data_IF_305548528717
#
_entry.id   IF_305548528717
#
_cell.length_a   1.000
_cell.length_b   1.000
_cell.length_c   1.000
_cell.angle_alpha   90.00
_cell.angle_beta   90.00
_cell.angle_gamma   90.00
#
_symmetry.space_group_name_H-M   'P 1'
#
loop_
_entity.id
_entity.type
_entity.pdbx_description
1 polymer ?
#
# COMPACT_ATOMS: atom_id res chain seq x y z
N UNK A 1 -23.88 -53.02 -50.88
CA UNK A 1 -23.47 -52.36 -50.28
C UNK A 1 -24.18 -51.12 -49.13
N UNK A 2 -23.33 -51.50 -47.96
CA UNK A 2 -23.47 -51.30 -46.43
C UNK A 2 -22.54 -50.19 -46.61
N UNK A 3 -23.54 -48.97 -46.52
CA UNK A 3 -23.38 -47.58 -45.88
C UNK A 3 -23.08 -47.83 -44.37
N UNK A 4 -21.77 -47.39 -43.70
CA UNK A 4 -21.25 -47.02 -42.73
C UNK A 4 -20.96 -45.60 -42.36
N UNK A 5 -22.83 -45.32 -41.52
CA UNK A 5 -22.29 -43.95 -40.68
C UNK A 5 -21.18 -43.63 -39.77
N UNK A 6 -20.23 -42.73 -39.84
CA UNK A 6 -19.60 -42.03 -39.09
C UNK A 6 -20.24 -41.40 -38.52
N UNK A 7 -20.56 -41.62 -36.47
CA UNK A 7 -20.57 -40.70 -35.31
C UNK A 7 -19.46 -39.97 -35.06
N UNK A 8 -19.26 -38.55 -35.55
CA UNK A 8 -18.36 -38.17 -34.81
C UNK A 8 -18.94 -37.27 -33.47
N UNK A 9 -18.31 -38.47 -32.19
CA UNK A 9 -18.70 -37.57 -31.05
C UNK A 9 -17.63 -36.29 -30.51
N UNK A 10 -18.24 -35.03 -30.68
CA UNK A 10 -17.00 -33.97 -30.56
C UNK A 10 -16.96 -34.29 -29.02
N UNK A 11 -16.12 -34.62 -28.45
CA UNK A 11 -15.97 -34.09 -26.70
C UNK A 11 -15.34 -33.16 -26.42
N UNK A 12 -16.07 -32.28 -26.12
CA UNK A 12 -16.29 -30.61 -25.74
C UNK A 12 -15.34 -30.65 -24.22
N UNK A 13 -14.13 -30.48 -23.97
CA UNK A 13 -13.32 -30.71 -22.93
C UNK A 13 -13.49 -28.71 -22.56
N UNK A 14 -14.38 -28.76 -21.54
CA UNK A 14 -14.55 -27.41 -20.55
C UNK A 14 -13.15 -27.50 -19.67
N UNK A 15 -11.95 -26.96 -20.47
CA UNK A 15 -11.14 -26.42 -19.47
C UNK A 15 -11.81 -24.99 -18.49
N UNK A 16 -12.15 -25.85 -17.35
CA UNK A 16 -11.95 -24.73 -15.96
C UNK A 16 -10.98 -24.05 -16.16
N UNK A 17 -10.58 -23.09 -16.89
CA UNK A 17 -9.25 -21.94 -15.78
C UNK A 17 -9.98 -21.74 -14.65
N UNK A 18 -9.50 -21.96 -13.64
CA UNK A 18 -10.02 -21.20 -12.18
C UNK A 18 -10.18 -19.48 -12.78
N UNK A 19 -10.95 -19.46 -12.59
CA UNK A 19 -10.97 -17.63 -12.85
C UNK A 19 -10.73 -17.45 -11.65
N UNK A 20 -9.59 -16.31 -11.57
CA UNK A 20 -9.04 -15.54 -10.16
C UNK A 20 -10.47 -14.49 -9.64
N UNK A 21 -10.90 -14.83 -9.03
CA UNK A 21 -12.54 -14.52 -8.81
C UNK A 21 -11.65 -12.97 -7.95
N UNK A 22 -11.11 -11.84 -8.80
CA UNK A 22 -11.13 -10.42 -8.10
C UNK A 22 -12.07 -10.23 -7.03
N UNK A 23 -11.99 -10.21 -5.78
CA UNK A 23 -12.83 -9.59 -4.82
C UNK A 23 -13.62 -8.23 -5.17
N UNK A 24 -14.91 -8.46 -5.16
CA UNK A 24 -15.13 -6.93 -5.64
C UNK A 24 -16.10 -6.58 -4.45
N UNK A 25 -15.89 -4.89 -4.12
CA UNK A 25 -16.42 -4.63 -2.66
C UNK A 25 -17.79 -4.45 -3.45
N UNK A 26 -18.28 -4.72 -4.53
CA UNK A 26 -19.69 -4.09 -4.61
C UNK A 26 -20.40 -5.61 -4.64
N UNK A 27 -21.25 -5.69 -3.52
CA UNK A 27 -21.56 -6.79 -3.00
C UNK A 27 -22.65 -7.68 -3.97
N UNK A 28 -23.28 -8.76 -4.11
CA UNK A 28 -24.61 -9.61 -4.87
C UNK A 28 -25.78 -9.16 -4.08
N UNK A 29 -27.14 -9.09 -4.42
CA UNK A 29 -28.36 -8.82 -3.84
C UNK A 29 -28.08 -9.93 -2.54
N UNK A 30 -28.16 -11.11 -3.22
CA UNK A 30 -27.84 -12.20 -1.92
C UNK A 30 -26.92 -12.39 -1.11
N UNK A 31 -26.29 -11.50 -1.04
CA UNK A 31 -25.16 -11.23 -0.18
C UNK A 31 -25.76 -10.39 1.02
N UNK A 32 -26.57 -9.19 -0.12
CA UNK A 32 -27.22 -7.90 0.89
C UNK A 32 -27.97 -8.65 1.53
N UNK A 33 -29.20 -9.28 1.12
CA UNK A 33 -30.08 -10.00 2.05
C UNK A 33 -29.50 -10.68 3.09
N UNK A 34 -28.26 -10.89 3.35
CA UNK A 34 -27.55 -11.95 4.60
C UNK A 34 -26.94 -10.53 5.40
N UNK A 35 -26.78 -9.32 4.83
CA UNK A 35 -25.49 -8.57 6.17
C UNK A 35 -25.86 -7.20 5.54
N UNK A 36 -25.57 -6.49 6.51
CA UNK A 36 -25.88 -4.77 6.47
C UNK A 36 -24.04 -4.57 6.81
N UNK A 37 -23.91 -3.15 6.00
CA UNK A 37 -22.52 -2.71 6.15
C UNK A 37 -22.56 -1.94 7.29
N UNK A 38 -22.24 -2.18 8.52
CA UNK A 38 -21.82 -1.43 9.62
C UNK A 38 -21.32 -0.24 9.78
N UNK A 39 -19.74 0.02 8.86
CA UNK A 39 -18.42 0.45 9.30
C UNK A 39 -17.64 0.25 8.26
N UNK A 40 -16.88 1.04 8.06
CA UNK A 40 -15.26 1.20 7.54
C UNK A 40 -14.09 1.47 8.28
N UNK A 41 -13.19 0.96 8.75
CA UNK A 41 -11.88 1.50 8.80
C UNK A 41 -11.07 1.46 7.90
N UNK A 42 -10.79 2.72 7.23
CA UNK A 42 -10.03 2.36 6.18
C UNK A 42 -8.37 3.30 6.81
N UNK A 43 -6.82 2.33 6.05
CA UNK A 43 -5.80 2.97 6.11
C UNK A 43 -5.39 3.33 5.03
N UNK A 44 -5.24 4.33 4.61
CA UNK A 44 -4.58 5.03 3.01
C UNK A 44 -3.72 4.97 3.11
N UNK A 45 -2.40 4.69 2.34
CA UNK A 45 -1.28 5.37 2.01
C UNK A 45 -1.79 6.78 1.01
N UNK A 46 -0.90 7.76 1.12
CA UNK A 46 -0.98 8.92 0.42
C UNK A 46 -0.96 8.61 -1.20
N UNK A 47 -1.29 9.86 -1.86
CA UNK A 47 -1.70 9.64 -3.53
C UNK A 47 -0.16 10.35 -4.12
N UNK A 48 0.00 10.26 -5.24
CA UNK A 48 1.29 11.13 -5.90
C UNK A 48 1.81 12.19 -5.56
N UNK A 49 3.30 12.00 -4.94
CA UNK A 49 3.80 13.35 -4.55
C UNK A 49 4.90 13.46 -5.37
N UNK A 50 5.94 15.03 -5.38
CA UNK A 50 7.15 14.92 -5.92
C UNK A 50 8.04 13.92 -5.34
N UNK A 51 9.24 13.72 -5.12
CA UNK A 51 10.64 13.02 -4.76
C UNK A 51 10.49 13.80 -3.60
N UNK A 52 11.68 13.70 -2.36
CA UNK A 52 11.69 14.18 -1.67
C UNK A 52 12.99 14.87 -1.89
N UNK A 53 13.77 14.09 -2.57
CA UNK A 53 15.31 14.50 -3.20
C UNK A 53 15.51 14.63 -4.90
N UNK A 54 15.69 16.03 -5.57
CA UNK A 54 15.36 15.38 -6.85
C UNK A 54 17.12 16.04 -7.30
N UNK A 55 17.05 16.71 -8.62
CA UNK A 55 18.12 17.47 -8.92
C UNK A 55 18.94 18.32 -8.25
N UNK A 56 20.27 18.14 -7.90
CA UNK A 56 21.18 18.16 -7.10
C UNK A 56 21.80 17.58 -5.73
N UNK A 57 20.53 16.83 -5.59
CA UNK A 57 21.06 15.52 -4.41
C UNK A 57 21.81 14.37 -5.09
N UNK A 58 22.11 13.73 -3.86
CA UNK A 58 22.69 12.29 -4.41
C UNK A 58 21.62 11.37 -5.74
N UNK A 59 20.81 11.23 -5.75
CA UNK A 59 19.67 11.12 -6.61
C UNK A 59 19.97 11.43 -8.12
N UNK A 60 20.35 13.08 -8.36
CA UNK A 60 20.79 13.78 -9.22
C UNK A 60 21.48 13.57 -9.70
N UNK A 61 22.70 13.23 -9.07
CA UNK A 61 24.06 12.79 -9.54
C UNK A 61 24.14 11.45 -9.82
N UNK A 62 23.22 10.58 -9.83
CA UNK A 62 23.60 9.28 -10.52
C UNK A 62 23.32 8.97 -11.90
N UNK A 63 23.15 10.30 -12.67
CA UNK A 63 22.11 10.30 -13.38
C UNK A 63 23.09 11.49 -14.57
N UNK A 64 23.33 11.54 -15.87
CA UNK A 64 23.83 12.41 -16.43
C UNK A 64 22.26 13.24 -17.09
N UNK A 65 20.70 13.08 -16.74
CA UNK A 65 19.66 13.50 -17.36
C UNK A 65 19.36 14.33 -16.13
N UNK A 66 18.24 15.33 -16.44
CA UNK A 66 17.60 15.93 -15.73
C UNK A 66 15.96 15.31 -15.13
N UNK A 67 15.77 15.19 -13.76
CA UNK A 67 14.43 14.80 -13.52
C UNK A 67 13.48 15.68 -13.61
N UNK A 68 12.09 14.90 -14.10
CA UNK A 68 11.24 16.22 -14.38
C UNK A 68 10.99 17.26 -13.26
N UNK A 69 10.72 18.44 -13.74
CA UNK A 69 10.04 19.87 -12.82
C UNK A 69 8.95 19.17 -12.16
N UNK A 70 8.91 18.70 -10.43
CA UNK A 70 7.90 18.68 -10.77
C UNK A 70 7.21 20.27 -9.83
N UNK A 71 5.51 20.07 -10.32
CA UNK A 71 4.78 21.34 -9.81
C UNK A 71 4.32 21.50 -8.70
N UNK A 72 4.61 20.81 -7.54
CA UNK A 72 4.53 20.79 -6.19
C UNK A 72 6.07 20.83 -5.53
N UNK A 73 6.04 21.22 -4.05
CA UNK A 73 7.47 21.31 -3.54
C UNK A 73 7.90 19.69 -3.30
N UNK A 74 8.84 19.33 -2.94
CA UNK A 74 9.66 18.49 -2.05
C UNK A 74 8.92 17.35 -1.71
N UNK A 75 8.56 16.33 -1.40
CA UNK A 75 7.84 15.25 -0.69
C UNK A 75 6.06 15.95 -0.47
N UNK A 76 5.27 16.99 -1.18
CA UNK A 76 3.95 17.18 -1.30
C UNK A 76 3.32 16.69 -2.67
N UNK A 77 2.30 16.68 -1.83
CA UNK A 77 1.06 15.92 -2.93
C UNK A 77 1.04 16.72 -4.10
N UNK A 78 1.08 16.15 -5.69
CA UNK A 78 0.77 16.62 -7.13
C UNK A 78 -0.91 16.83 -6.97
N UNK A 79 -0.79 17.64 -8.07
CA UNK A 79 -2.42 18.02 -8.43
C UNK A 79 -2.72 16.91 -8.67
N UNK A 80 -2.26 15.88 -9.81
CA UNK A 80 -2.65 15.06 -10.28
C UNK A 80 -2.44 13.99 -9.26
N UNK A 81 -2.00 13.55 -8.54
CA UNK A 81 -2.27 13.03 -6.84
C UNK A 81 -3.58 13.23 -6.32
N UNK A 82 -4.38 14.59 -6.38
CA UNK A 82 -5.47 15.34 -5.67
C UNK A 82 -6.18 14.51 -6.91
N UNK A 83 -6.33 14.59 -8.00
CA UNK A 83 -7.64 14.63 -9.11
C UNK A 83 -7.77 12.67 -8.74
N UNK A 84 -6.43 11.93 -8.29
CA UNK A 84 -6.97 10.77 -8.55
C UNK A 84 -7.16 10.27 -7.00
N UNK A 85 -7.13 10.94 -6.11
CA UNK A 85 -7.77 10.94 -4.77
C UNK A 85 -9.04 11.18 -4.39
N UNK A 86 -9.41 12.28 -5.22
CA UNK A 86 -11.24 12.83 -5.63
C UNK A 86 -12.02 11.67 -5.95
N UNK A 87 -11.39 11.17 -7.45
CA UNK A 87 -12.26 9.63 -7.68
C UNK A 87 -12.18 8.52 -6.72
N UNK A 88 -11.21 8.29 -6.29
CA UNK A 88 -11.35 7.49 -5.26
C UNK A 88 -12.36 7.66 -4.06
N UNK A 89 -11.94 9.02 -3.49
CA UNK A 89 -13.64 9.31 -2.55
C UNK A 89 -14.85 9.39 -3.47
N UNK A 90 -14.69 9.51 -4.30
CA UNK A 90 -15.98 9.52 -5.30
C UNK A 90 -16.69 8.09 -5.72
N UNK A 91 -15.73 7.39 -5.79
CA UNK A 91 -15.96 5.47 -5.61
C UNK A 91 -16.63 5.31 -4.41
N UNK A 92 -15.79 5.83 -3.35
CA UNK A 92 -16.45 5.28 -1.83
C UNK A 92 -17.86 5.61 -1.73
N UNK A 93 -17.88 7.16 -2.20
CA UNK A 93 -19.05 7.33 -1.92
C UNK A 93 -20.48 6.65 -2.73
N UNK A 94 -20.34 6.15 -3.61
CA UNK A 94 -21.06 5.39 -4.76
C UNK A 94 -21.34 3.87 -3.89
N UNK A 95 -20.35 3.49 -3.70
CA UNK A 95 -19.87 2.23 -2.94
C UNK A 95 -20.58 2.02 -1.78
N UNK A 96 -20.47 3.28 -0.93
CA UNK A 96 -21.42 3.02 0.25
C UNK A 96 -22.73 3.79 0.64
N UNK A 97 -23.06 4.38 -0.48
CA UNK A 97 -24.75 4.04 -1.06
C UNK A 97 -25.30 3.25 -1.29
N UNK A 98 -24.59 2.45 -2.40
CA UNK A 98 -24.63 1.31 -2.95
C UNK A 98 -25.68 0.05 -1.78
N UNK A 99 -24.46 0.04 -0.79
CA UNK A 99 -24.36 -1.38 0.63
C UNK A 99 -25.06 -0.33 1.23
N UNK A 100 -25.70 1.26 1.19
CA UNK A 100 -26.41 0.93 2.35
C UNK A 100 -26.41 1.68 3.63
N UNK A 101 -24.90 1.71 3.52
CA UNK A 101 -24.30 2.74 5.15
C UNK A 101 -24.57 4.13 5.14
N UNK A 102 -25.10 4.66 3.99
CA UNK A 102 -24.87 5.93 4.13
C UNK A 102 -26.08 6.51 2.80
N UNK A 103 -26.99 7.33 2.98
CA UNK A 103 -27.69 8.27 1.99
C UNK A 103 -27.24 8.98 1.15
N UNK A 104 -27.62 8.71 -0.18
CA UNK A 104 -27.41 10.19 -1.08
C UNK A 104 -27.41 11.78 -0.57
N UNK A 105 -26.30 12.85 -0.22
CA UNK A 105 -26.09 14.02 0.27
C UNK A 105 -26.29 13.83 1.71
N UNK A 106 -25.81 12.57 2.26
CA UNK A 106 -26.03 12.14 3.47
C UNK A 106 -24.55 13.59 4.20
N UNK A 107 -25.34 13.84 5.35
CA UNK A 107 -24.52 15.14 5.87
C UNK A 107 -24.09 14.47 7.43
N UNK A 108 -23.50 13.74 7.87
CA UNK A 108 -22.99 13.26 9.20
C UNK A 108 -23.09 13.69 9.96
N UNK A 109 -23.34 13.35 11.72
CA UNK A 109 -23.24 13.59 12.88
C UNK A 109 -21.27 13.43 12.97
N UNK A 110 -20.91 14.35 13.92
CA UNK A 110 -19.38 14.97 14.56
C UNK A 110 -18.62 13.19 14.35
N UNK A 111 -19.67 12.73 15.26
CA UNK A 111 -19.18 11.16 15.72
C UNK A 111 -19.26 10.15 14.81
N UNK A 112 -20.21 10.21 13.14
CA UNK A 112 -19.90 8.79 12.67
C UNK A 112 -19.13 8.64 11.15
N UNK A 113 -18.32 10.10 11.49
CA UNK A 113 -16.93 9.96 10.18
C UNK A 113 -15.89 11.28 10.80
N UNK A 114 -14.94 10.20 11.19
CA UNK A 114 -13.32 10.30 11.35
C UNK A 114 -12.51 10.38 10.52
N UNK A 115 -11.77 11.69 10.19
CA UNK A 115 -10.96 11.89 9.15
C UNK A 115 -9.68 12.37 9.74
N UNK A 116 -8.63 11.05 9.77
CA UNK A 116 -7.37 11.62 10.09
C UNK A 116 -6.42 11.76 9.42
N UNK A 117 -5.39 12.52 9.44
CA UNK A 117 -3.79 12.33 8.61
C UNK A 117 -2.89 12.55 9.69
N UNK A 118 -1.71 12.20 8.63
CA UNK A 118 -0.50 12.24 9.25
C UNK A 118 0.06 14.10 9.37
N UNK A 119 0.34 14.38 9.90
CA UNK A 119 1.01 16.03 9.86
C UNK A 119 1.58 16.23 8.39
N UNK A 120 2.05 15.32 7.69
CA UNK A 120 2.91 15.91 6.46
C UNK A 120 1.59 16.15 5.39
N UNK A 121 2.07 17.65 4.55
CA UNK A 121 1.09 18.12 3.74
C UNK A 121 0.70 17.03 2.74
N UNK A 122 1.57 16.06 2.26
CA UNK A 122 1.00 14.85 1.20
C UNK A 122 -0.24 14.39 1.89
N UNK A 123 -0.23 14.10 3.20
CA UNK A 123 -1.23 13.46 3.75
C UNK A 123 -2.52 14.08 4.24
N UNK A 124 -2.38 14.89 4.58
CA UNK A 124 -3.63 16.10 4.97
C UNK A 124 -4.31 16.56 3.60
N UNK A 125 -3.52 16.68 2.70
CA UNK A 125 -3.89 17.18 0.94
C UNK A 125 -4.77 16.07 0.68
N UNK A 126 -4.53 14.69 0.98
CA UNK A 126 -4.84 13.54 0.54
C UNK A 126 -6.39 13.09 1.20
N UNK A 127 -6.26 13.30 2.20
CA UNK A 127 -7.73 13.32 2.85
C UNK A 127 -8.64 14.64 2.74
N UNK A 128 -8.10 15.50 2.41
CA UNK A 128 -8.91 16.59 1.84
C UNK A 128 -9.18 16.12 0.57
N UNK A 129 -8.49 15.89 -0.17
CA UNK A 129 -9.31 15.36 -2.36
C UNK A 129 -10.49 14.05 -1.36
N UNK A 130 -9.57 13.46 -0.71
CA UNK A 130 -10.93 12.29 -0.51
C UNK A 130 -11.66 12.68 -0.06
N UNK A 131 -12.25 13.49 0.90
CA UNK A 131 -13.39 13.93 1.33
C UNK A 131 -14.41 14.84 0.22
N UNK A 132 -13.75 15.64 -0.53
CA UNK A 132 -14.33 16.20 -1.44
C UNK A 132 -14.86 15.49 -2.35
N UNK A 133 -14.33 14.26 -2.96
CA UNK A 133 -15.07 13.32 -3.60
C UNK A 133 -16.27 12.39 -2.79
N UNK A 134 -15.69 11.79 -2.01
CA UNK A 134 -16.35 11.31 -0.86
C UNK A 134 -17.93 11.78 -0.50
N UNK A 135 -17.74 13.09 0.49
CA UNK A 135 -19.25 13.91 0.71
C UNK A 135 -18.83 15.53 0.92
N UNK A 136 -18.83 15.62 -0.82
CA UNK A 136 -18.77 17.39 -1.17
C UNK A 136 -20.12 17.62 -0.75
N UNK A 137 -20.48 17.58 0.06
CA UNK A 137 -21.51 18.76 0.94
C UNK A 137 -21.79 18.82 2.18
N UNK A 138 -20.74 17.72 2.87
CA UNK A 138 -21.07 17.69 4.18
C UNK A 138 -19.75 18.24 5.28
N UNK A 139 -19.12 19.40 4.27
CA UNK A 139 -17.53 20.29 5.21
C UNK A 139 -17.12 19.30 5.64
N UNK A 140 -16.80 18.07 5.74
CA UNK A 140 -15.64 17.32 6.92
C UNK A 140 -14.61 17.62 7.12
N UNK A 141 -14.34 17.68 8.40
CA UNK A 141 -13.24 17.84 9.38
C UNK A 141 -12.02 17.25 8.78
N UNK A 142 -10.85 17.60 8.31
CA UNK A 142 -10.04 16.32 8.33
C UNK A 142 -8.69 17.21 9.55
N UNK A 143 -8.80 15.95 10.73
CA UNK A 143 -8.11 15.81 11.63
C UNK A 143 -6.45 15.80 11.46
N UNK A 144 -5.73 16.65 11.94
CA UNK A 144 -4.27 16.55 11.99
C UNK A 144 -3.70 17.08 13.12
N UNK A 145 -2.24 16.55 13.51
CA UNK A 145 -2.06 17.58 14.93
C UNK A 145 -0.52 17.74 13.99
N UNK A 146 -0.86 19.25 12.84
CA UNK A 146 0.36 19.80 12.41
C UNK A 146 1.56 20.11 13.05
N UNK A 147 2.78 19.85 13.16
CA UNK A 147 4.22 20.26 13.15
C UNK A 147 5.17 20.46 11.99
N UNK A 148 5.46 21.38 12.07
CA UNK A 148 6.39 21.22 10.37
C UNK A 148 7.46 20.27 10.54
N UNK A 149 7.92 19.86 9.16
CA UNK A 149 9.10 18.44 9.17
C UNK A 149 8.81 17.41 10.45
N UNK A 150 7.95 17.21 11.16
CA UNK A 150 7.53 16.35 11.81
C UNK A 150 6.44 15.14 11.84
N UNK A 151 6.03 14.26 11.54
CA UNK A 151 4.67 13.36 11.52
C UNK A 151 4.45 13.25 13.20
N UNK A 152 3.19 12.49 12.72
CA UNK A 152 2.37 12.83 13.54
C UNK A 152 2.45 11.13 14.58
N UNK A 153 2.59 11.31 16.22
CA UNK A 153 3.11 9.71 16.73
C UNK A 153 2.50 8.62 16.13
N UNK A 154 1.15 8.88 16.06
CA UNK A 154 0.60 7.93 15.34
C UNK A 154 0.89 7.41 14.10
N UNK A 155 1.29 7.58 13.10
CA UNK A 155 1.73 7.67 12.01
C UNK A 155 3.54 7.42 11.87
N UNK A 156 4.06 7.74 12.66
CA UNK A 156 5.23 7.89 12.77
C UNK A 156 5.81 6.34 13.14
N UNK A 157 6.30 5.71 12.32
CA UNK A 157 6.78 4.45 12.01
C UNK A 157 8.35 4.20 13.12
N UNK A 158 8.18 4.43 14.21
CA UNK A 158 9.44 4.81 14.81
C UNK A 158 9.94 3.56 15.86
N UNK A 159 11.52 3.00 16.12
CA UNK A 159 11.30 2.19 17.16
C UNK A 159 11.25 2.82 18.49
N UNK A 160 10.14 2.62 19.35
CA UNK A 160 9.85 2.67 20.82
C UNK A 160 10.59 2.18 21.66
N UNK A 161 10.87 0.74 21.28
CA UNK A 161 11.80 -0.45 22.34
C UNK A 161 12.83 -0.74 21.00
N UNK A 162 14.27 -0.63 22.19
CA UNK A 162 15.63 -0.92 21.17
C UNK A 162 16.54 -1.66 22.10
N UNK A 163 16.15 -2.49 23.04
CA UNK A 163 17.36 -3.07 23.59
C UNK A 163 18.09 -4.23 22.95
N UNK A 164 18.84 -4.76 23.01
CA UNK A 164 20.09 -5.89 22.02
C UNK A 164 19.32 -7.12 21.65
N UNK A 165 18.17 -7.59 22.92
CA UNK A 165 17.50 -8.74 22.54
C UNK A 165 16.43 -8.32 21.33
N UNK A 166 15.75 -6.57 21.28
CA UNK A 166 14.91 -6.54 20.07
C UNK A 166 15.79 -6.78 18.94
N UNK A 167 16.93 -6.25 18.82
CA UNK A 167 18.00 -5.58 17.64
C UNK A 167 17.92 -7.54 17.18
N UNK A 168 18.56 -8.39 18.34
CA UNK A 168 19.30 -9.97 18.06
C UNK A 168 18.08 -10.21 17.12
N UNK A 169 16.71 -10.36 17.93
CA UNK A 169 15.35 -10.86 17.04
C UNK A 169 15.09 -9.89 15.65
N UNK A 170 15.13 -8.96 15.34
CA UNK A 170 15.15 -8.48 14.36
C UNK A 170 15.54 -8.36 13.37
N UNK A 171 16.97 -8.55 13.34
CA UNK A 171 18.07 -9.06 12.97
C UNK A 171 17.98 -10.32 12.11
N UNK A 172 17.37 -11.41 13.12
CA UNK A 172 16.86 -13.21 12.74
C UNK A 172 16.14 -13.19 11.78
N UNK A 173 14.57 -12.22 11.84
CA UNK A 173 13.86 -12.51 10.98
C UNK A 173 13.80 -11.77 9.94
N UNK A 174 14.58 -10.51 10.04
CA UNK A 174 15.26 -9.98 8.38
C UNK A 174 15.97 -10.76 7.77
N UNK A 175 16.63 -11.40 8.36
CA UNK A 175 17.75 -12.74 7.50
C UNK A 175 17.01 -13.88 6.96
N UNK A 176 15.65 -14.36 7.86
CA UNK A 176 15.02 -15.16 7.44
C UNK A 176 14.24 -14.99 5.91
N UNK A 177 14.08 -13.64 5.74
CA UNK A 177 13.54 -13.16 4.59
C UNK A 177 14.23 -13.50 3.36
N UNK A 178 15.93 -13.82 3.52
CA UNK A 178 16.78 -13.66 2.32
C UNK A 178 16.75 -15.20 2.42
N UNK A 179 16.31 -16.23 2.97
CA UNK A 179 16.89 -17.50 3.40
C UNK A 179 17.80 -17.72 3.92
N UNK A 180 18.33 -18.93 3.19
CA UNK A 180 20.37 -19.37 3.76
C UNK A 180 21.44 -18.00 3.31
N UNK A 181 20.79 -17.18 2.60
CA UNK A 181 22.00 -16.24 2.17
C UNK A 181 21.35 -14.96 3.04
N UNK A 182 20.32 -14.61 3.67
CA UNK A 182 19.96 -13.71 4.59
C UNK A 182 19.87 -12.12 3.83
N UNK A 183 20.38 -10.95 4.03
CA UNK A 183 20.17 -10.13 3.87
C UNK A 183 21.04 -9.64 2.14
N UNK A 184 22.19 -10.81 1.64
CA UNK A 184 22.96 -10.82 0.66
C UNK A 184 22.15 -11.91 -0.05
N UNK A 185 21.13 -12.85 0.18
CA UNK A 185 19.95 -13.21 -0.56
C UNK A 185 18.89 -12.09 -1.34
N UNK A 186 18.37 -11.72 -0.22
CA UNK A 186 17.54 -10.16 -0.75
C UNK A 186 18.28 -9.47 -1.93
N UNK A 187 19.54 -9.29 -2.03
CA UNK A 187 19.77 -8.35 -2.77
C UNK A 187 20.39 -9.44 -4.07
N UNK A 188 20.62 -10.64 -3.88
CA UNK A 188 20.74 -11.34 -5.04
C UNK A 188 19.46 -11.11 -5.48
N UNK A 189 18.48 -10.86 -5.55
CA UNK A 189 17.19 -11.06 -5.82
C UNK A 189 17.13 -10.58 -6.57
N UNK A 190 17.24 -9.14 -6.11
CA UNK A 190 17.11 -7.67 -7.01
C UNK A 190 18.40 -7.49 -8.02
N UNK A 191 19.26 -8.29 -8.18
CA UNK A 191 20.44 -8.46 -9.13
C UNK A 191 19.62 -7.78 -10.73
N UNK A 192 18.25 -8.37 -11.01
CA UNK A 192 17.73 -7.79 -12.46
C UNK A 192 17.56 -6.22 -11.92
N UNK A 193 16.64 -6.04 -11.40
CA UNK A 193 16.31 -4.87 -11.01
C UNK A 193 17.28 -3.99 -11.19
N UNK A 194 18.33 -3.99 -10.20
CA UNK A 194 19.61 -3.23 -10.21
C UNK A 194 20.45 -2.83 -11.90
N UNK A 195 20.25 -4.28 -12.45
CA UNK A 195 20.84 -3.68 -13.68
C UNK A 195 19.73 -3.11 -14.63
N UNK A 196 18.71 -3.06 -14.42
CA UNK A 196 17.56 -2.58 -15.06
C UNK A 196 17.32 -0.86 -14.84
N UNK A 197 17.80 -0.19 -13.34
CA UNK A 197 17.40 0.80 -12.97
C UNK A 197 19.06 1.71 -13.34
N UNK A 198 20.17 0.48 -13.26
CA UNK A 198 20.79 1.70 -13.32
C UNK A 198 21.34 2.27 -14.75
N UNK A 199 21.47 0.93 -15.79
CA UNK A 199 20.86 1.43 -17.02
C UNK A 199 19.92 2.47 -17.35
N UNK A 200 18.15 2.54 -16.90
CA UNK A 200 17.83 3.37 -17.22
C UNK A 200 18.05 5.33 -17.28
N UNK A 201 18.67 5.11 -15.54
CA UNK A 201 19.56 5.84 -14.75
C UNK A 201 21.14 5.81 -16.12
N UNK A 202 21.17 5.83 -16.95
CA UNK A 202 22.61 6.24 -17.64
C UNK A 202 23.80 5.87 -16.48
N UNK A 203 23.86 5.54 -15.53
CA UNK A 203 24.22 5.63 -14.42
C UNK A 203 25.53 5.60 -14.84
N UNK A 204 26.63 4.80 -15.68
CA UNK A 204 27.75 4.59 -15.93
C UNK A 204 28.45 6.16 -16.51
N UNK A 205 27.07 6.77 -17.46
CA UNK A 205 27.49 8.44 -18.19
C UNK A 205 27.51 9.26 -17.38
N UNK A 206 26.99 9.47 -15.93
CA UNK A 206 27.44 10.74 -15.27
C UNK A 206 28.58 10.83 -14.24
N UNK A 207 28.59 12.15 -14.27
CA UNK A 207 29.89 12.27 -13.87
C UNK A 207 30.37 12.45 -12.77
N UNK A 208 29.63 11.57 -11.56
CA UNK A 208 29.78 11.22 -10.32
C UNK A 208 30.02 9.81 -10.76
N UNK A 209 29.51 8.75 -11.38
CA UNK A 209 30.30 7.40 -11.34
C UNK A 209 31.90 7.86 -12.01
N UNK A 210 31.92 8.64 -12.94
CA UNK A 210 32.98 8.64 -13.84
C UNK A 210 34.40 9.15 -12.84
N UNK A 211 33.74 9.81 -11.82
CA UNK A 211 34.39 10.47 -10.76
C UNK A 211 35.01 9.01 -9.49
N UNK A 212 33.95 7.97 -9.22
CA UNK A 212 34.08 7.28 -8.68
C UNK A 212 33.10 7.47 -7.24
N UNK A 213 32.66 8.26 -6.91
CA UNK A 213 31.46 9.16 -6.20
C UNK A 213 30.46 8.24 -5.94
N UNK A 214 30.02 7.72 -7.16
CA UNK A 214 28.90 6.35 -7.43
C UNK A 214 29.60 5.28 -7.55
N UNK A 215 29.05 3.96 -6.99
CA UNK A 215 29.66 2.85 -7.84
C UNK A 215 27.97 1.69 -7.96
N UNK A 216 28.47 1.03 -8.86
CA UNK A 216 27.60 -0.40 -8.85
C UNK A 216 26.99 -0.80 -7.95
N UNK A 217 25.98 -0.98 -7.77
CA UNK A 217 24.43 -1.60 -6.75
C UNK A 217 25.19 -2.99 -6.74
N UNK A 218 25.66 -3.29 -5.70
CA UNK A 218 26.38 -4.92 -4.69
C UNK A 218 24.95 -5.27 -4.21
N UNK A 219 25.11 -6.38 -3.88
CA UNK A 219 24.45 -7.90 -2.88
C UNK A 219 24.79 -7.75 -1.54
N UNK A 220 26.14 -7.16 -0.74
CA UNK A 220 26.95 -7.35 0.29
C UNK A 220 27.30 -6.06 1.16
N UNK A 221 26.88 -5.29 0.84
CA UNK A 221 26.60 -3.94 1.45
C UNK A 221 25.48 -3.15 2.25
N UNK A 222 24.68 -4.14 2.56
CA UNK A 222 23.16 -3.45 2.87
C UNK A 222 23.55 -3.31 4.39
N UNK A 223 23.28 -2.75 5.14
CA UNK A 223 23.43 -2.93 6.62
C UNK A 223 22.18 -2.30 7.30
N UNK A 224 21.35 -2.92 8.16
CA UNK A 224 20.11 -2.09 8.95
C UNK A 224 20.71 -1.23 10.04
N UNK A 225 19.61 -0.51 10.61
CA UNK A 225 20.10 0.27 11.68
C UNK A 225 18.81 0.76 12.10
N UNK A 226 18.41 0.48 13.53
CA UNK A 226 17.77 0.38 14.50
C UNK A 226 18.20 1.68 15.31
N UNK A 227 17.73 3.08 15.16
CA UNK A 227 17.79 3.66 16.72
C UNK A 227 16.46 4.38 17.20
N UNK A 228 16.34 4.51 18.53
CA UNK A 228 15.47 4.63 19.81
C UNK A 228 15.05 5.99 18.95
N UNK A 229 13.44 6.17 18.97
CA UNK A 229 12.66 6.94 18.42
C UNK A 229 12.69 7.41 16.69
N UNK A 230 13.13 6.16 16.02
CA UNK A 230 13.71 6.80 14.42
C UNK A 230 13.41 5.57 13.77
N UNK A 231 12.91 6.03 12.62
CA UNK A 231 12.31 4.91 11.94
C UNK A 231 13.50 3.48 11.46
N UNK A 232 13.14 2.68 11.48
CA UNK A 232 14.34 1.83 10.95
C UNK A 232 14.41 2.21 9.47
N UNK A 233 15.85 1.90 9.44
CA UNK A 233 16.70 2.90 8.27
C UNK A 233 17.85 1.76 7.54
N UNK A 234 18.13 1.73 6.73
CA UNK A 234 19.51 1.46 5.91
C UNK A 234 20.53 2.05 5.68
N UNK A 235 21.92 1.48 5.22
CA UNK A 235 22.66 2.31 4.07
C UNK A 235 22.91 0.74 3.34
N UNK A 236 23.98 1.25 2.13
CA UNK A 236 23.96 0.38 0.96
C UNK A 236 23.46 0.68 0.12
N UNK A 237 23.53 -0.51 -1.04
CA UNK A 237 23.16 -0.86 -2.32
C UNK A 237 21.44 -0.41 -1.98
N UNK A 238 20.74 -1.17 -1.89
CA UNK A 238 19.09 -1.10 -1.29
C UNK A 238 18.55 0.00 -1.00
N UNK A 239 19.38 0.81 -0.24
CA UNK A 239 19.09 2.24 -0.35
C UNK A 239 18.98 3.23 -0.91
N UNK A 240 20.00 3.03 -1.51
CA UNK A 240 20.60 4.22 -3.26
C UNK A 240 19.55 3.76 -4.22
N UNK A 241 19.25 2.78 -4.34
CA UNK A 241 18.57 1.93 -5.59
C UNK A 241 17.11 2.50 -5.11
N UNK A 242 16.44 2.02 -3.99
CA UNK A 242 15.32 2.75 -3.47
C UNK A 242 15.06 4.12 -3.66
N UNK A 243 15.66 4.81 -3.49
CA UNK A 243 15.93 6.60 -3.78
C UNK A 243 15.54 6.43 -5.48
N UNK A 244 16.10 6.01 -6.29
CA UNK A 244 15.83 5.99 -7.65
C UNK A 244 14.71 5.32 -7.59
N UNK A 245 14.15 4.05 -7.26
CA UNK A 245 13.28 3.52 -7.86
C UNK A 245 12.24 4.23 -7.16
N UNK A 246 12.09 4.93 -6.21
CA UNK A 246 10.85 5.92 -5.69
C UNK A 246 10.83 7.21 -6.24
N UNK A 247 11.90 7.66 -7.03
CA UNK A 247 11.75 8.62 -8.12
C UNK A 247 10.96 8.47 -9.34
N UNK A 248 11.73 7.42 -10.02
CA UNK A 248 10.85 6.70 -10.91
C UNK A 248 9.12 5.65 -11.22
N UNK A 249 9.37 5.66 -9.78
CA UNK A 249 7.96 4.86 -9.76
C UNK A 249 6.29 6.50 -10.14
N UNK A 250 7.02 7.71 -9.37
CA UNK A 250 6.38 8.71 -9.02
C UNK A 250 6.75 9.21 -10.23
N UNK A 251 7.57 9.50 -11.18
CA UNK A 251 7.65 10.05 -12.18
C UNK A 251 7.13 9.25 -13.11
N UNK A 252 6.90 8.15 -13.10
CA UNK A 252 6.23 7.52 -14.29
C UNK A 252 4.66 7.26 -14.33
N UNK A 253 3.78 7.60 -13.21
CA UNK A 253 2.72 7.95 -12.50
C UNK A 253 2.38 9.34 -13.08
N UNK A 254 3.25 10.65 -13.05
CA UNK A 254 3.12 11.78 -13.15
C UNK A 254 3.04 12.16 -14.44
N UNK A 255 4.01 11.94 -15.09
CA UNK A 255 4.50 12.09 -16.46
C UNK A 255 4.16 11.04 -17.70
N UNK A 256 2.72 11.76 -18.06
CA UNK A 256 1.71 10.93 -18.83
C UNK A 256 2.50 9.95 -20.10
N UNK A 257 3.82 10.25 -21.03
CA UNK A 257 5.04 9.76 -21.84
C UNK A 257 5.93 9.26 -21.00
N UNK A 258 5.79 7.73 -20.68
CA UNK A 258 6.47 6.28 -20.09
C UNK A 258 7.64 6.58 -20.72
N UNK A 259 8.38 6.89 -22.10
CA UNK A 259 9.31 7.70 -22.47
C UNK A 259 10.23 8.71 -21.58
N UNK A 260 9.60 10.07 -21.40
CA UNK A 260 10.04 10.84 -20.78
C UNK A 260 10.26 10.63 -19.61
N UNK A 261 9.08 9.79 -18.71
CA UNK A 261 8.96 8.84 -17.07
C UNK A 261 10.74 7.98 -17.20
N UNK A 262 11.38 7.54 -18.33
CA UNK A 262 12.19 6.36 -18.35
C UNK A 262 13.63 7.88 -19.15
N UNK A 263 13.60 8.60 -18.52
CA UNK A 263 14.74 9.27 -19.54
C UNK A 263 15.34 9.03 -21.45
N UNK A 264 14.12 8.73 -21.75
CA UNK A 264 14.21 8.28 -23.11
C UNK A 264 14.23 6.78 -23.77
N UNK A 265 14.38 6.06 -22.70
CA UNK A 265 14.05 4.50 -22.26
C UNK A 265 12.82 4.14 -23.29
N UNK A 266 12.85 3.13 -23.79
CA UNK A 266 11.32 2.19 -23.81
C UNK A 266 11.40 0.95 -22.64
N UNK A 267 10.41 1.27 -22.23
CA UNK A 267 10.71 -0.04 -21.06
C UNK A 267 9.62 -0.67 -21.14
N UNK A 268 8.83 -2.08 -20.88
CA UNK A 268 8.02 -2.69 -20.42
C UNK A 268 7.45 -2.67 -19.47
N UNK A 269 6.18 -3.03 -18.97
CA UNK A 269 5.99 -3.01 -17.69
C UNK A 269 6.30 -4.09 -16.59
N UNK A 270 6.89 -5.30 -17.64
CA UNK A 270 7.81 -6.05 -16.76
C UNK A 270 9.04 -5.37 -16.00
N UNK A 271 9.70 -4.85 -16.55
CA UNK A 271 10.79 -3.38 -16.55
C UNK A 271 10.62 -2.70 -15.62
N UNK A 272 9.28 -2.05 -15.78
CA UNK A 272 8.80 -1.06 -14.61
C UNK A 272 8.41 -1.86 -13.37
N UNK A 273 7.84 -3.19 -13.57
CA UNK A 273 7.40 -3.53 -12.28
C UNK A 273 8.83 -4.49 -11.68
N UNK A 274 10.11 -4.53 -12.04
CA UNK A 274 11.06 -4.77 -11.60
C UNK A 274 11.87 -3.79 -10.96
N UNK A 275 11.74 -2.49 -11.45
CA UNK A 275 12.29 -1.25 -10.90
C UNK A 275 11.42 -1.31 -9.31
N UNK A 276 9.88 -0.96 -9.70
CA UNK A 276 9.33 -0.72 -8.10
C UNK A 276 9.14 -2.43 -7.29
N UNK A 277 10.01 -3.12 -7.98
CA UNK A 277 10.30 -4.48 -6.73
C UNK A 277 11.21 -4.00 -6.15
N UNK A 278 12.40 -3.05 -6.45
CA UNK A 278 13.81 -2.02 -5.61
C UNK A 278 12.53 -1.80 -4.24
N UNK A 279 11.86 -0.67 -3.99
CA UNK A 279 10.96 -0.02 -3.51
C UNK A 279 9.94 -1.17 -2.40
N UNK A 280 9.54 -2.47 -3.11
CA UNK A 280 8.57 -3.15 -2.38
C UNK A 280 9.50 -4.01 -1.18
N UNK A 281 10.54 -4.25 -1.65
CA UNK A 281 11.84 -5.39 -0.41
C UNK A 281 12.62 -4.32 0.21
N UNK A 282 12.26 -2.88 0.00
CA UNK A 282 13.16 -2.00 0.66
C UNK A 282 11.85 -1.69 2.07
N UNK A 283 10.65 -1.88 1.52
CA UNK A 283 9.52 -1.49 2.62
C UNK A 283 9.55 -2.58 3.44
N UNK A 284 9.79 -4.01 2.55
CA UNK A 284 9.27 -5.44 3.62
C UNK A 284 10.60 -5.52 4.28
N UNK A 285 11.76 -4.82 4.18
CA UNK A 285 13.06 -5.42 4.81
C UNK A 285 12.86 -4.77 5.63
N UNK A 286 12.43 -3.51 5.99
CA UNK A 286 12.40 -2.43 7.33
C UNK A 286 11.05 -2.44 8.24
N UNK A 287 10.23 -3.08 7.56
CA UNK A 287 9.06 -3.10 8.43
C UNK A 287 8.06 -4.36 8.38
N UNK A 288 8.51 -5.24 7.97
CA UNK A 288 7.68 -6.50 7.64
C UNK A 288 8.10 -7.90 9.04
N UNK A 289 9.07 -7.40 9.11
CA UNK A 289 9.84 -8.28 10.46
C UNK A 289 8.52 -8.26 11.81
N UNK A 290 8.28 -9.65 11.92
CA UNK A 290 6.98 -9.13 13.24
C UNK A 290 7.33 -8.70 14.20
N UNK A 291 8.86 -8.60 14.46
CA UNK A 291 8.93 -7.97 15.72
C UNK A 291 9.25 -6.44 15.87
N UNK A 292 9.78 -6.00 14.45
CA UNK A 292 9.64 -5.01 14.23
C UNK A 292 8.14 -4.03 13.40
N UNK A 293 7.53 -4.86 13.35
CA UNK A 293 6.37 -4.35 12.54
C UNK A 293 5.44 -4.30 14.09
N UNK A 294 5.58 -4.75 15.08
CA UNK A 294 4.61 -4.30 15.97
C UNK A 294 5.04 -3.61 17.05
N UNK A 295 6.43 -3.06 16.95
CA UNK A 295 7.33 -1.48 17.40
C UNK A 295 6.81 -0.88 16.97
N UNK A 296 6.78 -0.43 15.65
CA UNK A 296 6.84 0.33 14.53
C UNK A 296 5.18 0.82 14.60
N UNK A 297 3.94 -0.16 14.27
CA UNK A 297 2.40 0.02 14.38
C UNK A 297 2.04 0.42 15.24
N UNK A 298 2.82 0.22 16.40
CA UNK A 298 1.86 0.03 17.69
C UNK A 298 0.69 1.05 17.87
N UNK A 299 1.38 2.59 18.10
CA UNK A 299 0.10 3.74 18.51
C UNK A 299 -0.89 3.58 17.26
N UNK A 300 -0.48 3.37 15.44
CA UNK A 300 -1.13 3.16 14.89
C UNK A 300 -2.23 2.14 15.10
N UNK A 301 -2.02 0.88 15.47
CA UNK A 301 -3.28 -0.30 15.63
C UNK A 301 -3.94 -0.19 16.67
N UNK A 302 -3.26 0.58 17.77
CA UNK A 302 -4.23 1.09 18.63
C UNK A 302 -5.05 1.93 18.58
N UNK A 303 -5.00 3.25 17.78
CA UNK A 303 -5.99 4.02 16.87
C UNK A 303 -6.84 3.26 16.04
N UNK A 304 -6.64 2.35 15.14
CA UNK A 304 -7.31 1.21 14.64
C UNK A 304 -8.59 0.47 15.18
N UNK A 305 -7.57 -0.31 16.55
CA UNK A 305 -8.57 -0.99 17.34
C UNK A 305 -9.58 -0.41 17.90
N UNK A 306 -9.45 1.05 18.91
CA UNK A 306 -10.33 1.54 19.54
C UNK A 306 -11.49 2.33 18.28
N UNK A 307 -11.02 2.61 17.17
CA UNK A 307 -12.06 3.38 16.15
C UNK A 307 -13.05 1.91 15.87
N UNK A 308 -12.45 0.73 15.88
CA UNK A 308 -13.02 -0.69 15.29
C UNK A 308 -14.22 -0.95 16.36
N UNK A 309 -13.81 -0.56 17.36
CA UNK A 309 -14.62 -0.69 19.14
C UNK A 309 -15.79 0.71 18.88
N UNK A 310 -15.94 1.47 18.28
CA UNK A 310 -16.69 2.47 18.89
C UNK A 310 -17.86 2.86 18.16
N UNK A 311 -19.16 2.26 18.90
CA UNK A 311 -20.43 2.06 18.48
C UNK A 311 -20.70 3.22 17.19
N UNK A 312 -20.55 4.33 17.57
CA UNK A 312 -21.55 5.40 16.49
C UNK A 312 -20.55 6.05 15.75
N UNK A 313 -19.19 5.12 15.14
CA UNK A 313 -18.72 5.14 13.81
C UNK A 313 -19.42 4.36 12.77
N UNK A 314 -19.35 5.24 11.69
CA UNK A 314 -19.62 4.42 10.40
C UNK A 314 -18.19 4.56 9.29
N UNK A 315 -17.59 5.25 9.56
CA UNK A 315 -16.58 5.94 8.39
C UNK A 315 -15.14 6.51 9.39
N UNK A 316 -14.03 5.60 9.21
CA UNK A 316 -12.93 6.66 9.51
C UNK A 316 -12.24 6.13 8.32
N UNK A 317 -11.24 7.05 8.39
CA UNK A 317 -10.20 7.31 7.26
C UNK A 317 -8.94 7.84 7.36
N UNK A 318 -7.67 6.94 7.74
CA UNK A 318 -6.98 7.61 8.22
C UNK A 318 -5.82 7.35 7.35
N UNK A 319 -5.20 8.76 7.10
CA UNK A 319 -4.14 8.90 5.75
C UNK A 319 -2.48 8.92 6.15
N UNK A 320 -2.41 8.09 6.02
CA UNK A 320 -0.28 7.87 6.38
C UNK A 320 0.24 7.33 5.01
N UNK A 321 1.25 6.53 5.59
CA UNK A 321 1.96 5.93 4.30
C UNK A 321 2.25 4.44 3.79
N UNK A 322 3.39 4.12 3.19
CA UNK A 322 2.97 2.51 2.93
C UNK A 322 3.83 2.11 3.73
N UNK A 323 5.20 2.19 4.44
CA UNK A 323 5.31 2.01 5.74
C UNK A 323 4.30 1.55 6.86
N UNK A 324 3.09 2.09 6.94
CA UNK A 324 2.11 2.31 8.32
C UNK A 324 1.22 0.85 7.51
N UNK A 325 1.16 0.62 5.96
CA UNK A 325 0.29 -0.25 5.85
C UNK A 325 1.05 -1.93 5.93
N UNK A 326 2.02 -1.68 5.46
CA UNK A 326 3.06 -2.79 5.42
C UNK A 326 3.54 -3.16 6.75
N UNK A 327 3.13 -2.42 7.73
CA UNK A 327 4.00 -2.52 9.48
C UNK A 327 2.56 -3.24 10.19
N UNK A 328 1.35 -2.24 9.87
CA UNK A 328 0.21 -3.24 10.20
C UNK A 328 -0.42 -4.52 9.43
N UNK A 329 -0.07 -4.88 8.31
CA UNK A 329 -0.42 -5.68 7.75
C UNK A 329 0.58 -7.05 8.39
N UNK A 330 2.13 -6.98 8.42
CA UNK A 330 2.64 -7.84 9.14
C UNK A 330 2.36 -8.08 10.54
N UNK A 331 2.26 -6.93 11.44
CA UNK A 331 1.80 -7.36 12.66
C UNK A 331 0.40 -7.87 12.81
N UNK A 332 -0.62 -7.52 11.89
CA UNK A 332 -2.13 -8.34 12.39
C UNK A 332 -1.57 -9.45 11.11
N UNK A 333 -0.42 -10.06 10.64
CA UNK A 333 -0.53 -11.55 10.60
C UNK A 333 -1.07 -11.58 8.86
N UNK A 334 -1.19 -10.75 8.22
CA UNK A 334 -1.45 -11.26 6.80
C UNK A 334 -0.61 -11.94 6.24
N UNK A 335 -1.02 -12.29 5.35
CA UNK A 335 -0.74 -13.66 4.49
C UNK A 335 0.12 -12.58 3.16
N UNK A 336 1.32 -13.46 2.53
CA UNK A 336 1.88 -12.71 1.80
C UNK A 336 1.10 -12.81 0.81
N UNK A 337 1.34 -11.69 -0.02
CA UNK A 337 0.51 -11.38 -1.44
C UNK A 337 0.92 -10.71 -2.73
N UNK A 338 0.55 -10.68 -3.82
CA UNK A 338 1.52 -9.69 -4.66
C UNK A 338 0.28 -9.31 -5.65
N UNK A 339 -0.26 -8.61 -5.55
CA UNK A 339 -1.10 -7.24 -6.21
C UNK A 339 -1.25 -7.53 -8.14
N UNK A 340 -2.39 -8.12 -8.82
CA UNK A 340 -2.33 -7.96 -9.80
C UNK A 340 -2.29 -6.31 -10.10
N UNK A 341 -2.59 -5.93 -11.93
CA UNK A 341 -2.30 -4.99 -12.80
C UNK A 341 -1.57 -3.95 -11.61
N UNK A 342 -1.00 -4.17 -10.88
CA UNK A 342 0.16 -2.91 -10.22
C UNK A 342 1.74 -3.18 -10.92
N UNK A 343 2.40 -2.05 -10.64
CA UNK A 343 3.67 -2.48 -11.26
C UNK A 343 4.21 -2.50 -9.06
N UNK A 344 3.94 -2.02 -8.34
CA UNK A 344 3.71 -2.04 -6.99
C UNK A 344 3.10 -2.98 -6.91
N UNK A 345 3.57 -4.15 -5.68
CA UNK A 345 3.20 -5.41 -5.42
C UNK A 345 2.74 -5.35 -4.23
N UNK A 346 2.97 -4.30 -3.49
CA UNK A 346 2.67 -4.64 -1.79
C UNK A 346 1.49 -3.39 -1.62
N UNK A 347 2.29 -2.17 -1.43
CA UNK A 347 1.65 -1.18 -1.07
C UNK A 347 1.63 0.06 -2.50
N UNK A 348 0.63 0.05 -2.95
CA UNK A 348 0.70 1.28 -4.61
C UNK A 348 0.42 2.36 -3.71
N UNK A 349 0.63 3.68 -4.72
CA UNK A 349 0.47 4.88 -4.48
C UNK A 349 -1.24 5.10 -4.59
N UNK A 350 -1.46 5.30 -3.46
CA UNK A 350 -3.10 5.46 -3.12
C UNK A 350 -4.12 4.48 -2.68
N UNK A 351 -3.26 3.34 -2.19
CA UNK A 351 -3.54 2.04 -1.98
C UNK A 351 -4.59 2.24 -0.49
N UNK A 352 -5.75 1.56 -0.23
CA UNK A 352 -6.26 1.48 0.95
C UNK A 352 -6.48 0.25 1.47
N UNK A 353 -6.00 0.00 3.22
CA UNK A 353 -5.90 -1.86 3.92
C UNK A 353 -7.46 -0.93 4.66
N UNK A 354 -8.56 -1.59 4.24
CA UNK A 354 -9.94 -1.51 4.56
C UNK A 354 -10.28 -2.67 5.31
N UNK A 355 -11.33 -2.58 6.64
CA UNK A 355 -11.77 -3.21 7.49
C UNK A 355 -13.24 -2.49 7.25
N UNK A 356 -13.88 -3.49 6.71
CA UNK A 356 -15.36 -3.27 6.26
C UNK A 356 -15.78 -4.64 7.48
N UNK A 357 -16.99 -3.33 8.26
CA UNK A 357 -17.40 -4.19 9.34
C UNK A 357 -18.82 -4.50 8.82
N UNK A 358 -19.42 -5.88 9.09
CA UNK A 358 -20.95 -6.21 8.58
C UNK A 358 -21.74 -7.11 9.43
N UNK A 359 -23.07 -7.32 9.76
CA UNK A 359 -23.95 -7.32 10.66
C UNK A 359 -24.92 -8.20 9.59
N UNK A 360 -25.03 -10.20 10.33
CA UNK A 360 -25.93 -10.34 9.80
C UNK A 360 -27.40 -10.47 10.73
N UNK A 361 -28.80 -11.06 9.99
CA UNK A 361 -29.49 -10.60 10.05
C UNK A 361 -30.19 -11.10 11.88
N UNK A 362 -29.24 -11.99 11.96
CA UNK A 362 -28.95 -12.28 13.61
C UNK A 362 -28.53 -11.24 14.64
N UNK A 363 -27.76 -10.09 14.06
CA UNK A 363 -26.75 -9.52 15.23
C UNK A 363 -25.67 -9.95 15.43
N UNK A 364 -25.01 -11.09 14.91
CA UNK A 364 -23.60 -11.53 14.48
C UNK A 364 -22.91 -10.45 13.62
N UNK A 365 -21.43 -9.75 14.11
CA UNK A 365 -20.92 -8.79 13.53
C UNK A 365 -19.75 -9.72 12.80
N UNK A 366 -19.16 -9.37 11.67
CA UNK A 366 -17.91 -9.74 10.85
C UNK A 366 -17.15 -8.95 9.90
N UNK A 367 -16.09 -9.19 9.66
CA UNK A 367 -15.72 -8.56 9.09
C UNK A 367 -14.80 -9.06 7.71
N UNK A 368 -14.60 -8.36 7.18
CA UNK A 368 -13.98 -8.13 5.51
C UNK A 368 -12.31 -7.42 5.41
N UNK A 369 -11.24 -7.91 4.91
CA UNK A 369 -10.15 -7.10 5.20
C UNK A 369 -9.36 -6.91 3.41
N UNK A 370 -10.07 -6.05 2.81
CA UNK A 370 -9.38 -5.82 1.66
C UNK A 370 -8.32 -4.96 1.54
N UNK A 371 -7.17 -5.12 0.41
CA UNK A 371 -6.60 -4.02 0.33
C UNK A 371 -7.28 -3.17 -1.56
N UNK A 372 -8.05 -2.43 -1.39
CA UNK A 372 -8.42 -1.34 -2.66
C UNK A 372 -7.14 -0.38 -3.30
N UNK A 373 -6.93 -0.40 -4.43
CA UNK A 373 -5.90 0.15 -5.19
C UNK A 373 -6.55 0.30 -6.86
N UNK A 374 -6.12 1.69 -7.43
CA UNK A 374 -5.88 1.72 -8.61
C UNK A 374 -5.05 1.05 -9.81
N UNK A 375 -5.12 0.43 -10.43
CA UNK A 375 -4.35 -0.36 -11.71
C UNK A 375 -3.52 0.61 -11.69
N UNK A 376 -2.17 -0.16 -12.40
CA UNK A 376 -1.18 1.18 -13.19
C UNK A 376 -1.91 2.05 -14.29
N UNK A 377 -2.64 1.15 -14.59
CA UNK A 377 -3.78 1.84 -16.19
C UNK A 377 -4.12 3.10 -15.49
N UNK A 378 -5.07 2.69 -14.67
CA UNK A 378 -6.24 3.61 -13.71
C UNK A 378 -5.05 5.34 -13.34
N UNK A 379 -3.80 4.32 -12.52
CA UNK A 379 -3.37 5.85 -12.33
C UNK A 379 -2.76 6.00 -13.27
N UNK A 380 -2.53 5.92 -14.63
CA UNK A 380 -1.55 6.39 -15.50
C UNK A 380 -2.54 7.54 -16.42
N UNK A 381 -3.52 6.75 -16.31
CA UNK A 381 -5.16 7.31 -17.64
C UNK A 381 -5.91 8.65 -16.82
N UNK A 382 -5.60 8.79 -15.23
CA UNK A 382 -6.40 9.22 -14.45
C UNK A 382 -8.12 8.47 -14.68
N UNK A 383 -8.60 7.59 -14.56
CA UNK A 383 -9.99 7.16 -15.18
C UNK A 383 -10.76 7.52 -13.82
N UNK A 384 -11.92 7.85 -14.67
CA UNK A 384 -12.87 8.07 -13.71
C UNK A 384 -13.40 6.68 -13.07
N UNK A 385 -13.66 6.36 -11.95
CA UNK A 385 -14.31 5.56 -10.75
C UNK A 385 -15.01 6.22 -10.40
N UNK A 386 -15.84 4.12 -10.58
CA UNK A 386 -17.65 4.28 -10.30
C UNK A 386 -17.89 2.85 -10.04
N UNK A 387 -18.79 2.73 -9.69
CA UNK A 387 -19.20 1.32 -9.76
C UNK A 387 -19.26 0.36 -10.95
N UNK A 388 -19.23 0.39 -11.69
CA UNK A 388 -18.40 -0.08 -12.89
C UNK A 388 -17.19 -0.14 -13.74
N UNK A 389 -16.38 1.04 -13.51
CA UNK A 389 -14.99 1.30 -13.51
C UNK A 389 -14.47 0.97 -11.84
N UNK A 390 -14.89 -0.14 -11.00
CA UNK A 390 -14.17 0.24 -9.52
C UNK A 390 -12.66 0.26 -10.08
N UNK A 391 -11.74 0.39 -8.46
CA UNK A 391 -10.56 -0.17 -8.54
C UNK A 391 -10.45 -0.98 -8.61
N UNK A 392 -9.15 -1.59 -8.49
CA UNK A 392 -8.86 -2.87 -7.94
C UNK A 392 -9.13 -3.27 -6.43
N UNK A 393 -9.52 -4.67 -6.32
CA UNK A 393 -9.62 -4.87 -4.36
C UNK A 393 -9.24 -6.51 -4.67
N UNK A 394 -8.46 -6.50 -3.39
CA UNK A 394 -7.38 -7.80 -3.04
C UNK A 394 -7.73 -8.15 -2.01
N UNK A 395 -8.79 -9.30 -1.33
CA UNK A 395 -9.49 -9.90 -0.61
C UNK A 395 -7.72 -10.16 0.36
N UNK A 396 -7.24 -9.93 1.33
CA UNK A 396 -6.31 -10.15 2.46
C UNK A 396 -7.21 -11.14 3.25
N UNK A 397 -5.78 -12.45 3.30
CA UNK A 397 -5.96 -13.57 4.42
C UNK A 397 -5.19 -13.12 5.30
N UNK A 398 -5.47 -13.58 6.89
CA UNK A 398 -4.97 -13.65 7.92
C UNK A 398 -4.53 -14.71 8.46
N UNK A 399 -3.50 -14.96 8.85
CA UNK A 399 -2.69 -16.42 8.93
C UNK A 399 -3.49 -16.77 10.07
N UNK A 400 -3.84 -18.03 9.94
CA UNK A 400 -4.18 -19.06 11.18
C UNK A 400 -6.20 -18.31 11.78
N UNK A 401 -6.77 -17.95 11.00
CA UNK A 401 -8.19 -17.27 11.00
C UNK A 401 -8.55 -17.86 9.79
N UNK A 402 -9.98 -18.37 10.03
CA UNK A 402 -10.98 -18.85 8.71
C UNK A 402 -12.05 -17.88 8.66
N UNK A 403 -11.96 -17.85 7.11
CA UNK A 403 -13.01 -17.14 6.78
C UNK A 403 -14.32 -17.93 6.37
N UNK A 404 -15.73 -17.31 6.72
CA UNK A 404 -17.05 -18.21 6.07
C UNK A 404 -16.93 -18.69 4.86
N UNK A 405 -18.15 -19.08 4.56
CA UNK A 405 -18.70 -19.04 3.01
C UNK A 405 -18.60 -18.01 2.25
N UNK A 406 -18.75 -16.83 2.53
CA UNK A 406 -18.93 -15.49 2.39
C UNK A 406 -18.12 -14.66 2.03
N UNK A 407 -16.68 -15.25 2.58
CA UNK A 407 -15.23 -14.67 2.86
C UNK A 407 -14.96 -13.45 4.13
N UNK A 408 -15.85 -13.70 4.91
CA UNK A 408 -15.78 -12.47 6.35
C UNK A 408 -15.12 -13.43 7.44
N UNK A 409 -14.35 -12.62 7.99
CA UNK A 409 -14.06 -13.36 9.38
C UNK A 409 -14.64 -12.89 10.58
N UNK A 410 -15.12 -13.77 11.44
CA UNK A 410 -15.91 -12.88 12.96
C UNK A 410 -15.28 -12.08 13.22
N UNK A 411 -15.91 -10.71 13.63
CA UNK A 411 -15.28 -9.74 14.00
C UNK A 411 -14.67 -9.80 15.97
N UNK A 412 -15.09 -11.26 16.41
CA UNK A 412 -13.98 -11.87 17.68
C UNK A 412 -12.66 -12.38 17.41
N UNK A 413 -12.90 -12.70 16.09
CA UNK A 413 -11.09 -13.32 16.06
C UNK A 413 -10.30 -12.17 15.00
N UNK A 414 -10.66 -11.08 14.24
CA UNK A 414 -10.15 -10.24 14.39
C UNK A 414 -9.62 -9.48 15.39
N UNK A 415 -10.87 -8.72 16.54
CA UNK A 415 -10.06 -8.22 17.41
C UNK A 415 -9.67 -8.45 18.23
N UNK A 416 -9.17 -10.10 18.57
CA UNK A 416 -8.08 -10.65 18.99
C UNK A 416 -6.99 -10.29 18.61
N UNK A 417 -6.81 -10.83 17.08
CA UNK A 417 -5.52 -10.47 16.57
C UNK A 417 -5.25 -9.14 16.49
N UNK A 418 -5.90 -8.06 16.84
CA UNK A 418 -5.43 -6.80 17.06
C UNK A 418 -5.08 -6.91 18.68
N UNK A 419 -5.96 -7.12 19.46
CA UNK A 419 -5.48 -7.57 20.88
C UNK A 419 -3.80 -8.45 20.61
N UNK A 420 -3.41 -9.27 20.22
CA UNK A 420 -2.30 -10.10 20.16
C UNK A 420 -1.21 -9.52 19.87
N UNK A 421 -1.75 -8.38 18.68
CA UNK A 421 -0.22 -7.93 18.18
C UNK A 421 -0.13 -6.46 19.03
N UNK A 422 -0.84 -5.55 19.62
CA UNK A 422 -0.79 -4.81 20.92
C UNK A 422 -0.02 -5.39 21.87
N UNK A 423 -0.75 -6.50 22.45
CA UNK A 423 0.36 -7.47 23.58
C UNK A 423 1.68 -8.03 23.00
N UNK A 424 1.99 -8.16 22.07
CA UNK A 424 3.22 -8.56 21.71
C UNK A 424 3.76 -7.70 21.98
N UNK A 425 3.79 -6.13 21.13
CA UNK A 425 4.42 -4.84 21.88
C UNK A 425 4.88 -4.85 23.15
N UNK A 426 4.21 -5.13 23.87
CA UNK A 426 4.29 -5.15 25.41
C UNK A 426 5.34 -6.11 25.66
N UNK A 427 5.93 -7.18 25.69
CA UNK A 427 6.30 -8.33 25.47
C UNK A 427 8.02 -8.26 24.84
N UNK A 428 7.97 -7.23 23.92
CA UNK A 428 9.41 -6.41 23.07
C UNK A 428 9.71 -5.85 24.66
N UNK A 429 11.15 -6.68 24.85
CA UNK A 429 11.99 -6.81 25.93
C UNK A 429 12.83 -5.19 25.68
#
# INVERSE_FOLDING_TARGET
MKKISFILMLVALTILCPSLTFAQLQHSEAFKAKYKLKELVILSRHNIRSPISANGSTLGKMTPHQWTNWSAAGSELTLRGGVLETEMGQFFRKWTIDEGLFKDNYVPNIDEVNLYANSMQRCIATAQYFSSGFMPVANLRINHRYVPSKMDPIFFPRITKNSEAFRTEAMKQINEMGGKDGLVGINKDLKDSYAIISKVLDMKESDAYKKGEIKDFVDNDTKIIFELNQEPSMKGSLKTANSASDAFILQYYEEPDAMKAAFGHKLSLDEWTKIAKIKDVYGDVLFTAPIVAVNVAHPLLQYMYDELNTDSRKFTFLCGHDSNIASVDAALGVEEYSLPNSIEKKTPIGSKLVFEKWVDNAGKTYVAVNLVYQSTDQLKQMSLLDLQHAPQVYSLKLKGLTQNADGLYSFEDVNNRFMQALRAYDEIK
#
